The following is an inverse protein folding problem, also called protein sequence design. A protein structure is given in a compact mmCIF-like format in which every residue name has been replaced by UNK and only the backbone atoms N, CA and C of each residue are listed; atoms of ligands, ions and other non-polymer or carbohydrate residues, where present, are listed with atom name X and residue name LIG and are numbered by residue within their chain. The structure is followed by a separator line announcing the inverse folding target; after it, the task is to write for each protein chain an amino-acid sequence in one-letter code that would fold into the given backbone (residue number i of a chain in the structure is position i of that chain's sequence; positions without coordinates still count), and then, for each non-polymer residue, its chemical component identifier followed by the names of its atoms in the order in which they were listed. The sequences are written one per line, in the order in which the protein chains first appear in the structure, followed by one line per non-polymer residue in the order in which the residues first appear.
data_IF_068310444235
#
_entry.id   IF_068310444235
#
_cell.length_a   1.000
_cell.length_b   1.000
_cell.length_c   1.000
_cell.angle_alpha   90.00
_cell.angle_beta   90.00
_cell.angle_gamma   90.00
#
_symmetry.space_group_name_H-M   'P 1'
#
loop_
_entity.id
_entity.type
_entity.pdbx_description
1 polymer ?
#
# COMPACT_ATOMS: atom_id res chain seq x y z
N UNK A 1 10.93 8.71 7.31
CA UNK A 1 9.93 7.88 7.73
C UNK A 1 8.81 9.03 8.36
N UNK A 2 7.51 9.06 8.08
CA UNK A 2 6.61 9.92 8.72
C UNK A 2 6.23 9.08 10.01
N UNK A 3 6.64 10.01 11.30
CA UNK A 3 6.19 9.31 12.48
C UNK A 3 4.82 9.11 13.09
N UNK A 4 4.31 9.71 12.86
CA UNK A 4 2.62 9.64 12.69
C UNK A 4 1.84 7.98 11.95
N UNK A 5 3.01 7.39 11.15
CA UNK A 5 2.75 5.82 11.05
C UNK A 5 3.23 4.69 11.86
N UNK A 6 4.45 4.73 12.25
CA UNK A 6 5.39 4.12 13.09
C UNK A 6 4.38 4.43 14.67
N UNK A 7 4.21 4.93 14.83
CA UNK A 7 3.93 5.29 15.97
C UNK A 7 2.26 4.37 16.44
N UNK A 8 1.71 4.82 15.14
CA UNK A 8 0.18 3.73 15.28
C UNK A 8 0.17 2.28 15.07
N UNK A 9 1.72 1.88 14.04
CA UNK A 9 2.06 0.34 14.05
C UNK A 9 2.98 0.05 15.36
N UNK A 10 3.74 0.35 16.43
CA UNK A 10 3.85 0.03 17.54
C UNK A 10 3.03 0.30 18.58
N UNK A 11 1.76 1.43 18.54
CA UNK A 11 0.90 1.07 19.52
C UNK A 11 -0.06 0.05 19.20
N UNK A 12 -0.36 -0.62 17.69
CA UNK A 12 -0.97 -1.55 17.75
C UNK A 12 -0.43 -3.26 17.88
N UNK A 13 0.89 -3.18 17.36
CA UNK A 13 1.69 -4.47 18.34
C UNK A 13 1.41 -4.48 19.67
N UNK A 14 1.95 -3.28 20.13
CA UNK A 14 1.73 -3.17 21.75
C UNK A 14 0.06 -4.03 21.94
N UNK A 15 -0.71 -3.76 21.10
CA UNK A 15 -2.54 -4.32 21.79
C UNK A 15 -2.31 -5.69 21.21
N UNK A 16 -1.36 -6.26 20.55
CA UNK A 16 -1.74 -7.31 19.81
C UNK A 16 -2.72 -7.33 18.56
N UNK A 17 -2.97 -6.52 18.15
CA UNK A 17 -4.51 -6.15 17.00
C UNK A 17 -3.71 -5.56 15.91
N UNK A 18 -5.16 -6.76 15.00
CA UNK A 18 -4.45 -6.28 13.43
C UNK A 18 -5.72 -6.01 12.79
N UNK A 19 -5.40 -5.06 12.56
CA UNK A 19 -6.86 -3.59 12.15
C UNK A 19 -5.70 -2.89 11.12
N UNK A 20 -7.00 -2.35 9.88
CA UNK A 20 -6.33 -2.19 8.56
C UNK A 20 -5.98 -0.35 8.87
N UNK A 21 -4.86 -0.01 8.67
CA UNK A 21 -4.02 1.25 9.36
C UNK A 21 -4.27 1.80 7.61
N UNK A 22 -5.03 2.83 7.58
CA UNK A 22 -5.07 4.11 6.44
C UNK A 22 -4.07 4.87 6.63
N UNK A 23 -3.63 5.25 4.92
CA UNK A 23 -1.81 5.78 5.11
C UNK A 23 -2.12 6.62 3.86
N UNK A 24 -1.78 7.48 4.01
CA UNK A 24 -1.02 8.43 2.59
C UNK A 24 0.13 8.43 2.32
N UNK A 25 1.50 8.22 3.16
CA UNK A 25 2.73 8.24 2.94
C UNK A 25 3.17 6.90 2.17
N UNK A 26 2.73 6.98 0.77
CA UNK A 26 3.67 6.63 0.15
C UNK A 26 5.43 6.25 0.04
N UNK A 27 5.82 7.43 0.74
CA UNK A 27 7.28 7.63 1.04
C UNK A 27 7.82 7.20 1.70
N UNK A 28 6.64 6.34 2.55
CA UNK A 28 7.39 5.92 4.24
C UNK A 28 8.43 4.00 3.87
N UNK A 29 9.03 3.34 4.41
CA UNK A 29 9.34 2.56 4.38
C UNK A 29 9.43 1.80 5.07
N UNK A 30 8.96 0.48 4.45
CA UNK A 30 8.44 -0.73 5.52
C UNK A 30 9.60 -1.09 6.27
N UNK A 31 9.28 -1.21 7.43
CA UNK A 31 9.72 -1.91 8.67
C UNK A 31 9.44 -3.33 9.05
N UNK A 32 10.70 -3.60 9.83
CA UNK A 32 9.98 -5.74 10.26
C UNK A 32 9.00 -5.38 11.21
N UNK A 33 8.84 -4.29 12.19
CA UNK A 33 7.66 -4.52 12.94
C UNK A 33 6.08 -4.26 11.98
N UNK A 34 6.52 -3.60 11.10
CA UNK A 34 4.94 -3.92 10.34
C UNK A 34 4.62 -4.41 9.69
N UNK A 35 5.60 -6.12 9.66
CA UNK A 35 5.15 -7.30 9.01
C UNK A 35 4.11 -8.32 9.72
N UNK A 36 2.79 -8.60 9.13
CA UNK A 36 1.68 -8.96 9.50
C UNK A 36 0.45 -8.19 9.56
N UNK A 37 1.02 -6.91 9.41
CA UNK A 37 -0.47 -5.77 9.66
C UNK A 37 -1.08 -5.59 7.76
N UNK A 38 -1.73 -5.16 7.76
CA UNK A 38 -2.56 -4.66 6.35
C UNK A 38 -2.64 -3.19 6.43
N UNK A 39 -1.92 -2.74 5.39
CA UNK A 39 -1.86 -1.35 5.27
C UNK A 39 -2.47 -0.64 3.92
N UNK A 40 -3.75 0.02 4.32
CA UNK A 40 -4.75 0.85 3.69
C UNK A 40 -3.79 1.99 2.74
N UNK A 41 -3.25 1.93 1.82
CA UNK A 41 -2.52 2.91 1.00
C UNK A 41 -3.16 3.53 0.09
N UNK A 42 -3.11 4.66 -0.10
CA UNK A 42 -3.40 5.40 -1.14
C UNK A 42 -3.06 5.34 -2.29
N UNK A 43 -3.33 5.28 -3.54
CA UNK A 43 -2.75 5.17 -4.67
C UNK A 43 -3.11 6.79 -5.68
N UNK A 44 -3.71 7.88 -5.15
CA UNK A 44 -4.60 8.86 -5.66
C UNK A 44 -5.54 8.84 -6.13
N UNK A 45 -6.56 7.78 -5.75
CA UNK A 45 -7.76 7.66 -6.34
C UNK A 45 -8.49 6.87 -4.85
N UNK A 46 -8.04 5.84 -4.72
CA UNK A 46 -8.36 4.87 -3.04
C UNK A 46 -6.99 3.95 -2.65
N UNK A 47 -7.81 3.65 -1.39
CA UNK A 47 -7.40 3.30 -0.04
C UNK A 47 -6.51 1.85 -1.31
N UNK A 48 -5.89 1.26 -1.48
CA UNK A 48 -5.76 -0.01 -1.79
C UNK A 48 -4.79 -0.69 -0.71
N UNK A 49 -6.04 -2.17 -0.18
CA UNK A 49 -5.29 -2.95 1.19
C UNK A 49 -3.60 -3.45 1.08
N UNK A 50 -2.66 -3.49 1.12
CA UNK A 50 -1.32 -4.21 1.12
C UNK A 50 -1.17 -4.60 2.12
N UNK A 51 -1.07 -6.10 2.26
CA UNK A 51 -0.50 -7.34 3.23
C UNK A 51 0.73 -7.46 3.49
N UNK A 52 1.65 -7.26 4.26
CA UNK A 52 2.88 -6.67 4.19
C UNK A 52 3.68 -8.02 4.86
N UNK A 53 4.62 -8.38 4.15
CA UNK A 53 5.07 -9.87 4.19
C UNK A 53 6.83 -8.90 4.63
N UNK A 54 7.73 -10.16 4.83
CA UNK A 54 9.34 -10.16 5.11
C UNK A 54 9.82 -9.99 4.35
N UNK A 55 9.47 -10.25 2.75
CA UNK A 55 10.39 -9.88 1.74
C UNK A 55 9.40 -8.38 1.14
N UNK A 56 9.12 -8.10 2.03
CA UNK A 56 8.72 -6.19 1.41
C UNK A 56 9.42 -5.21 2.50
N UNK A 57 10.53 -6.21 3.40
CA UNK A 57 11.08 -4.57 4.39
C UNK A 57 12.08 -4.43 3.18
N UNK A 58 12.19 -3.14 3.63
CA UNK A 58 13.40 -2.27 3.06
C UNK A 58 12.97 -1.63 1.65
N UNK A 59 11.35 -1.53 0.94
CA UNK A 59 10.59 -1.23 0.78
C UNK A 59 10.05 -0.13 0.87
N UNK A 60 9.50 0.87 -0.47
CA UNK A 60 8.62 1.92 -0.28
C UNK A 60 7.15 1.39 -0.20
N UNK A 61 6.11 1.96 0.22
CA UNK A 61 4.98 1.00 0.43
C UNK A 61 4.07 1.92 -1.13
N UNK A 62 4.93 2.83 -1.32
CA UNK A 62 4.15 3.62 -3.08
C UNK A 62 4.80 2.21 -3.65
N UNK A 63 5.36 1.15 -4.02
CA UNK A 63 5.45 0.02 -5.05
C UNK A 63 4.92 -0.62 -5.23
N UNK A 64 3.97 -1.24 -3.40
CA UNK A 64 2.80 -1.67 -3.88
C UNK A 64 1.62 -1.74 -3.91
N UNK A 65 1.39 -0.16 -4.57
CA UNK A 65 0.18 1.27 -4.56
C UNK A 65 0.12 1.39 -5.97
N UNK A 66 -0.14 0.50 -7.39
CA UNK A 66 -0.05 1.31 -8.50
C UNK A 66 -1.20 2.78 -8.46
N UNK A 67 -0.31 3.99 -9.27
CA UNK A 67 -1.14 4.72 -9.52
C UNK A 67 -1.75 5.15 -10.71
N UNK A 68 -1.52 4.28 -11.81
CA UNK A 68 -1.89 4.31 -13.18
C UNK A 68 -1.92 3.19 -13.95
N UNK A 69 -3.42 2.40 -14.14
CA UNK A 69 -4.04 1.59 -15.02
C UNK A 69 -3.20 1.73 -16.74
N UNK A 70 -2.11 0.81 -16.79
CA UNK A 70 -1.99 0.96 -18.02
C UNK A 70 -2.84 -0.07 -18.92
N UNK A 71 -3.78 0.33 -20.37
CA UNK A 71 -4.43 -0.45 -20.78
C UNK A 71 -3.97 -1.36 -21.91
N UNK A 72 -2.41 -1.20 -22.28
CA UNK A 72 -1.86 -0.83 -23.46
C UNK A 72 -1.39 -0.04 -23.92
N UNK A 73 -0.71 0.07 -25.25
CA UNK A 73 -0.46 0.85 -26.24
C UNK A 73 -1.55 0.47 -27.43
N UNK A 74 -2.29 1.45 -27.26
CA UNK A 74 -3.62 1.30 -28.65
C UNK A 74 -2.93 0.93 -30.11
N UNK A 75 -2.96 -0.15 -30.45
CA UNK A 75 -3.23 -0.83 -31.66
C UNK A 75 -4.76 -1.03 -31.48
N UNK A 76 -5.34 0.07 -32.57
CA UNK A 76 -6.40 0.10 -32.87
C UNK A 76 -7.03 -1.48 -33.20
N UNK A 77 -8.03 -1.99 -31.44
CA UNK A 77 -8.68 -2.73 -31.25
C UNK A 77 -10.05 -2.43 -31.69
N UNK A 78 -11.12 -2.85 -32.88
CA UNK A 78 -12.07 -2.88 -33.76
C UNK A 78 -13.35 -2.18 -32.82
N UNK A 79 -14.06 -1.83 -32.64
CA UNK A 79 -15.44 -1.09 -32.42
C UNK A 79 -16.12 -2.55 -31.96
N UNK A 80 -16.26 -2.87 -30.90
CA UNK A 80 -17.75 -3.65 -29.99
C UNK A 80 -18.83 -3.07 -30.48
N UNK A 81 -19.72 -3.53 -31.63
CA UNK A 81 -20.97 -2.42 -31.55
C UNK A 81 -21.62 -3.42 -30.42
N UNK A 82 -23.01 -2.45 -30.28
CA UNK A 82 -23.95 -2.78 -29.19
C UNK A 82 -25.01 -2.67 -30.08
#
# INVERSE_FOLDING_TARGET
MESHLLEKVEAMNAKGEKRVIKTWSRRSTIVPEMIGHTLAVYNGKQHVPVYITEQMVGHKLGEFSPTRTYRGHSKEAKTAKK
#
